data_IF_799301404564
#
_entry.id   IF_799301404564
#
_cell.length_a   1.000
_cell.length_b   1.000
_cell.length_c   1.000
_cell.angle_alpha   90.00
_cell.angle_beta   90.00
_cell.angle_gamma   90.00
#
_symmetry.space_group_name_H-M   'P 1'
#
loop_
_entity.id
_entity.type
_entity.pdbx_description
1 polymer ?
#
# COMPACT_ATOMS: atom_id res chain seq x y z
N UNK A 1 -7.65 1.22 17.50
CA UNK A 1 -7.99 2.67 16.26
C UNK A 1 -6.01 2.40 15.71
N UNK A 2 -5.54 3.17 16.14
CA UNK A 2 -4.20 3.23 15.40
C UNK A 2 -3.46 1.61 14.87
N UNK A 3 -3.37 0.55 15.58
CA UNK A 3 -2.71 -0.26 14.63
C UNK A 3 -4.11 -0.75 13.51
N UNK A 4 -5.06 -0.26 13.32
CA UNK A 4 -5.81 -0.48 12.46
C UNK A 4 -5.98 -0.01 11.65
N UNK A 5 -5.83 1.48 11.52
CA UNK A 5 -5.23 2.59 10.58
C UNK A 5 -4.09 2.27 9.55
N UNK A 6 -2.81 1.42 10.26
CA UNK A 6 -1.72 1.08 9.78
C UNK A 6 -1.70 -0.16 9.33
N UNK A 7 -2.54 -1.14 9.71
CA UNK A 7 -2.97 -2.36 8.25
C UNK A 7 -3.67 -1.66 7.36
N UNK A 8 -4.77 -1.16 7.65
CA UNK A 8 -5.70 -0.58 6.27
C UNK A 8 -5.04 0.50 5.54
N UNK A 9 -4.28 0.85 5.97
CA UNK A 9 -3.06 1.75 5.37
C UNK A 9 -1.89 1.31 4.32
N UNK A 10 -1.47 0.51 5.37
CA UNK A 10 -0.41 -0.83 4.13
C UNK A 10 -1.21 -1.41 2.80
N UNK A 11 -2.31 -2.35 3.52
CA UNK A 11 -2.86 -3.22 2.63
C UNK A 11 -3.33 -2.54 1.31
N UNK A 12 -3.95 -1.17 1.67
CA UNK A 12 -4.54 -0.15 0.55
C UNK A 12 -3.39 0.47 -0.49
N UNK A 13 -2.40 0.82 0.33
CA UNK A 13 -1.10 1.21 -0.28
C UNK A 13 -0.39 0.36 -0.93
N UNK A 14 -0.23 -0.89 -0.65
CA UNK A 14 0.52 -1.72 -1.29
C UNK A 14 -0.62 -2.15 -2.56
N UNK A 15 -1.62 -2.42 -2.25
CA UNK A 15 -2.63 -2.18 -3.83
C UNK A 15 -2.50 -1.14 -4.57
N UNK A 16 -2.43 0.08 -3.99
CA UNK A 16 -2.06 0.94 -4.99
C UNK A 16 -1.49 1.05 -6.01
N UNK A 17 -0.10 0.53 -4.95
CA UNK A 17 1.16 0.88 -6.27
C UNK A 17 0.88 -1.04 -7.22
N UNK A 18 1.22 -2.27 -6.97
CA UNK A 18 0.37 -2.98 -7.38
C UNK A 18 -0.71 -2.65 -8.91
N UNK A 19 -1.28 -1.57 -8.46
CA UNK A 19 -2.60 -1.60 -9.57
C UNK A 19 -1.96 -0.70 -10.05
N UNK A 20 -0.29 0.56 -10.40
CA UNK A 20 -0.61 1.91 -10.79
C UNK A 20 -0.32 1.43 -12.52
N UNK A 21 0.01 0.40 -12.96
CA UNK A 21 -0.12 0.62 -14.26
C UNK A 21 -1.36 -0.37 -14.73
N UNK A 22 -2.03 -0.83 -13.87
CA UNK A 22 -3.87 -1.11 -14.28
C UNK A 22 -3.68 -2.55 -14.18
N UNK A 23 -2.45 -3.67 -14.23
CA UNK A 23 -2.81 -4.42 -13.83
C UNK A 23 -1.79 -4.71 -12.20
N UNK A 24 -1.46 -6.23 -11.94
CA UNK A 24 -1.29 -6.19 -10.63
C UNK A 24 -0.81 -7.78 -10.37
N UNK A 25 1.00 -7.56 -10.26
CA UNK A 25 1.84 -8.89 -10.57
C UNK A 25 2.00 -9.58 -9.11
N UNK A 26 1.58 -11.30 -9.74
CA UNK A 26 2.10 -11.83 -8.27
C UNK A 26 2.94 -11.38 -7.48
N UNK A 27 4.23 -10.86 -7.78
CA UNK A 27 5.59 -10.80 -7.59
C UNK A 27 5.24 -9.53 -6.11
N UNK A 28 4.45 -8.74 -6.84
CA UNK A 28 3.86 -7.39 -6.06
C UNK A 28 3.38 -7.84 -4.63
N UNK A 29 2.37 -8.63 -5.05
CA UNK A 29 1.76 -9.30 -3.78
C UNK A 29 2.07 -10.10 -2.93
N UNK A 30 3.30 -10.79 -3.43
CA UNK A 30 4.23 -11.74 -2.47
C UNK A 30 5.01 -10.97 -1.68
N UNK A 31 5.30 -9.74 -1.91
CA UNK A 31 5.98 -8.80 -1.34
C UNK A 31 5.03 -8.42 -0.44
N UNK A 32 3.88 -8.02 -0.33
CA UNK A 32 2.83 -7.34 0.99
C UNK A 32 2.52 -8.65 1.73
N UNK A 33 2.09 -9.67 1.00
CA UNK A 33 2.11 -11.29 2.16
C UNK A 33 2.80 -11.12 2.96
N UNK A 34 4.14 -11.43 2.59
CA UNK A 34 5.64 -11.84 2.93
C UNK A 34 6.03 -10.41 4.13
N UNK A 35 5.66 -9.40 3.88
CA UNK A 35 6.19 -8.58 4.68
C UNK A 35 4.91 -8.29 5.70
N UNK A 36 3.35 -8.30 5.99
CA UNK A 36 2.89 -8.71 6.72
C UNK A 36 2.83 -10.08 7.43
N UNK A 37 3.20 -10.61 7.13
CA UNK A 37 3.56 -12.26 8.06
C UNK A 37 4.56 -11.98 8.83
N UNK A 38 5.63 -10.83 8.54
CA UNK A 38 7.01 -10.50 9.28
C UNK A 38 6.39 -9.65 10.39
N UNK A 39 5.16 -8.76 10.46
CA UNK A 39 4.96 -7.92 11.47
C UNK A 39 4.11 -8.87 12.73
N UNK A 40 4.56 -8.87 13.60
CA UNK A 40 3.88 -9.22 14.69
C UNK A 40 2.55 -8.40 15.26
N UNK A 41 2.46 -7.01 15.00
CA UNK A 41 1.66 -6.13 15.39
C UNK A 41 0.49 -6.41 14.27
N UNK A 42 0.56 -7.24 13.19
CA UNK A 42 -0.36 -7.33 12.40
C UNK A 42 -1.28 -8.73 12.44
N UNK A 43 -0.59 -9.65 13.29
CA UNK A 43 -1.29 -11.26 13.55
C UNK A 43 -2.09 -10.93 14.26
N UNK A 44 -3.14 -10.13 14.71
CA UNK A 44 -4.61 -10.55 14.87
C UNK A 44 -5.43 -9.54 14.09
N UNK A 45 -5.16 -9.77 12.78
CA UNK A 45 -5.62 -8.89 12.21
C UNK A 45 -5.64 -9.96 10.61
N UNK A 46 -4.52 -10.86 10.89
CA UNK A 46 -4.91 -11.63 9.74
C UNK A 46 -6.03 -12.32 8.99
N UNK A 47 -6.87 -12.76 9.97
CA UNK A 47 -8.31 -12.64 8.80
C UNK A 47 -8.76 -11.37 8.26
N UNK A 48 -8.61 -10.34 8.97
CA UNK A 48 -9.56 -8.98 7.95
C UNK A 48 -8.61 -9.15 6.96
N UNK A 49 -7.31 -9.03 7.30
CA UNK A 49 -6.42 -8.28 5.87
C UNK A 49 -6.34 -9.65 5.05
N UNK A 50 -6.64 -10.88 5.01
CA UNK A 50 -6.67 -11.49 3.93
C UNK A 50 -8.38 -11.06 3.16
N UNK A 51 -9.24 -11.06 3.71
CA UNK A 51 -10.85 -10.25 3.27
C UNK A 51 -10.79 -9.09 2.64
N UNK A 52 -9.77 -8.32 3.59
CA UNK A 52 -9.72 -6.34 2.54
C UNK A 52 -8.88 -7.06 1.49
N UNK A 53 -8.18 -7.37 1.64
CA UNK A 53 -6.88 -7.53 0.55
C UNK A 53 -8.28 -8.41 -0.77
N UNK A 54 -8.74 -9.41 -1.06
CA UNK A 54 -10.14 -9.83 -1.96
C UNK A 54 -10.40 -8.46 -2.16
N UNK A 55 -11.16 -7.87 -1.48
CA UNK A 55 -12.10 -7.04 -1.60
C UNK A 55 -11.26 -6.10 -2.27
N UNK A 56 -10.47 -5.25 -1.91
CA UNK A 56 -9.45 -4.33 -2.57
C UNK A 56 -9.31 -4.78 -4.24
N UNK A 57 -8.76 -5.87 -4.49
CA UNK A 57 -8.16 -6.22 -5.76
C UNK A 57 -10.11 -6.36 -6.83
N UNK A 58 -11.33 -6.87 -5.90
CA UNK A 58 -12.10 -6.54 -6.89
C UNK A 58 -12.58 -5.25 -7.28
N UNK A 59 -12.70 -4.32 -6.42
CA UNK A 59 -12.86 -2.79 -6.42
C UNK A 59 -11.65 -2.11 -7.64
N UNK A 60 -10.19 -2.57 -7.29
CA UNK A 60 -9.64 -2.02 -8.40
C UNK A 60 -9.74 -2.58 -9.87
N UNK A 61 -10.32 -4.03 -9.44
CA UNK A 61 -10.89 -4.43 -11.36
C UNK A 61 -12.15 -3.84 -11.46
N UNK A 62 -13.29 -3.76 -10.75
CA UNK A 62 -14.60 -2.84 -11.19
C UNK A 62 -14.54 -1.28 -11.45
N UNK A 63 -13.70 -0.78 -10.45
CA UNK A 63 -13.50 0.78 -10.16
C UNK A 63 -12.05 1.42 -9.99
N UNK A 64 -11.02 1.05 -10.58
CA UNK A 64 -9.55 1.50 -10.33
C UNK A 64 -9.51 2.97 -9.77
N UNK A 65 -10.21 4.04 -10.30
CA UNK A 65 -10.25 5.62 -9.65
C UNK A 65 -11.01 5.59 -8.36
N UNK A 66 -12.51 4.81 -8.03
CA UNK A 66 -12.15 5.00 -6.84
C UNK A 66 -11.81 3.90 -6.02
N UNK A 67 -11.11 2.70 -6.46
CA UNK A 67 -10.30 2.41 -5.35
C UNK A 67 -8.68 3.20 -4.82
N UNK A 68 -8.43 3.75 -5.82
CA UNK A 68 -7.10 4.74 -5.77
C UNK A 68 -7.75 5.78 -5.11
N UNK A 69 -8.67 6.72 -5.08
CA UNK A 69 -9.10 7.40 -4.22
C UNK A 69 -9.75 6.99 -2.76
N UNK A 70 -10.24 5.44 -2.76
CA UNK A 70 -9.86 4.92 -1.15
C UNK A 70 -8.41 4.46 -0.74
N UNK A 71 -7.67 4.69 -1.40
CA UNK A 71 -6.19 4.02 -0.51
C UNK A 71 -5.20 5.68 -0.21
N UNK A 72 -5.75 6.22 -1.28
CA UNK A 72 -5.26 7.83 -0.53
C UNK A 72 -6.04 8.31 0.79
N UNK A 73 -7.08 7.94 1.04
CA UNK A 73 -7.72 8.24 1.80
C UNK A 73 -7.11 7.53 3.02
N UNK A 74 -6.97 5.78 3.22
CA UNK A 74 -6.93 5.51 4.20
C UNK A 74 -5.05 5.68 4.68
N UNK A 75 -4.08 6.05 3.39
CA UNK A 75 -2.88 6.53 3.83
C UNK A 75 -2.68 8.10 4.36
N UNK A 76 -3.77 9.12 4.17
CA UNK A 76 -4.08 10.03 4.82
C UNK A 76 -4.12 10.20 6.30
N UNK A 77 -4.86 8.84 6.39
CA UNK A 77 -5.36 8.71 8.18
C UNK A 77 -4.19 8.35 8.90
N UNK A 78 -3.04 7.95 8.48
CA UNK A 78 -1.84 7.48 9.34
C UNK A 78 -0.57 8.53 9.36
N UNK A 79 -1.00 9.70 8.21
CA UNK A 79 0.31 10.78 8.13
C UNK A 79 0.42 11.43 9.37
N UNK A 80 1.56 11.69 9.23
CA UNK A 80 2.28 12.27 10.33
C UNK A 80 2.54 11.23 11.56
N UNK A 81 2.52 10.22 11.56
CA UNK A 81 2.33 9.37 12.44
C UNK A 81 3.56 8.63 11.92
N UNK A 82 3.95 7.19 13.08
CA UNK A 82 5.52 6.31 12.60
C UNK A 82 5.37 5.54 11.78
N UNK A 83 3.64 5.19 11.45
CA UNK A 83 3.55 4.20 10.46
C UNK A 83 3.66 4.42 9.25
N UNK A 84 3.37 6.03 8.99
CA UNK A 84 3.80 6.61 7.33
C UNK A 84 4.87 6.22 6.92
N UNK A 85 6.25 6.19 7.54
CA UNK A 85 7.42 5.37 7.46
C UNK A 85 7.37 4.07 6.59
N UNK A 86 6.79 3.45 7.59
CA UNK A 86 6.65 1.77 7.37
C UNK A 86 5.99 1.57 6.30
N UNK A 87 4.98 2.87 6.25
CA UNK A 87 3.95 2.15 4.83
C UNK A 87 4.54 2.96 3.80
N UNK A 88 5.37 3.72 3.40
CA UNK A 88 5.87 4.50 2.59
C UNK A 88 6.82 3.06 1.81
N UNK A 89 7.70 2.91 3.10
CA UNK A 89 8.87 1.91 2.33
C UNK A 89 8.09 0.85 2.46
N UNK A 90 7.27 -0.19 2.27
CA UNK A 90 6.54 -0.84 1.86
C UNK A 90 5.80 -0.56 0.46
N UNK A 91 5.48 0.38 0.12
CA UNK A 91 5.36 0.73 -0.67
C UNK A 91 6.31 0.93 -2.25
N UNK A 92 7.37 1.19 -1.67
CA UNK A 92 8.84 1.35 -2.16
C UNK A 92 8.95 -0.48 -2.95
N UNK A 93 8.95 -1.17 -1.64
CA UNK A 93 9.39 -2.48 -1.92
C UNK A 93 8.50 -3.64 -2.98
N UNK A 94 7.12 -3.03 -2.54
CA UNK A 94 6.22 -3.57 -3.74
C UNK A 94 6.75 -3.16 -5.13
N UNK A 95 6.94 -1.54 -5.45
CA UNK A 95 7.07 -1.19 -6.60
C UNK A 95 8.90 -1.50 -7.46
N UNK A 96 9.52 -2.09 -6.71
CA UNK A 96 10.88 -2.32 -6.68
C UNK A 96 10.87 -4.10 -6.94
N UNK A 97 9.93 -4.63 -7.48
CA UNK A 97 10.03 -6.10 -8.23
C UNK A 97 10.68 -5.96 -9.51
N UNK A 98 11.57 -5.95 -10.02
CA UNK A 98 12.58 -5.78 -10.85
C UNK A 98 12.72 -4.30 -11.32
N UNK A 99 12.86 -3.31 -10.79
CA UNK A 99 12.35 -1.87 -10.92
C UNK A 99 11.61 -1.15 -11.00
N UNK A 100 11.47 0.13 -10.80
CA UNK A 100 10.31 0.93 -10.76
C UNK A 100 10.27 1.95 -12.01
N UNK A 101 8.97 0.85 -12.64
CA UNK A 101 7.95 2.01 -14.09
C UNK A 101 8.09 3.08 -13.33
N UNK A 102 7.72 3.77 -14.71
CA UNK A 102 6.66 5.41 -14.67
C UNK A 102 5.59 5.54 -14.14
N UNK A 103 4.72 4.12 -14.24
CA UNK A 103 3.52 4.90 -13.33
C UNK A 103 3.21 4.24 -11.91
N UNK A 104 4.57 3.14 -11.27
CA UNK A 104 4.63 3.32 -10.18
C UNK A 104 5.48 4.38 -9.82
N UNK A 105 6.23 4.74 -10.23
CA UNK A 105 6.79 6.76 -9.81
C UNK A 105 5.99 7.65 -9.64
N UNK A 106 4.94 7.71 -10.44
CA UNK A 106 3.76 8.94 -10.13
C UNK A 106 3.23 8.39 -8.99
N UNK A 107 2.40 6.96 -8.50
CA UNK A 107 1.92 7.30 -7.82
C UNK A 107 2.67 6.72 -6.15
N UNK A 108 3.71 6.44 -6.26
CA UNK A 108 5.06 6.66 -5.21
C UNK A 108 4.99 8.24 -4.74
N UNK A 109 5.29 9.04 -5.80
CA UNK A 109 5.33 10.65 -5.25
C UNK A 109 3.81 10.83 -4.95
N UNK A 110 3.00 10.32 -5.33
CA UNK A 110 1.08 10.75 -4.95
C UNK A 110 1.42 10.17 -3.38
N UNK A 111 1.37 9.31 -2.92
CA UNK A 111 1.24 8.50 -2.00
C UNK A 111 2.56 9.20 -0.82
N UNK A 112 3.45 9.42 -1.19
CA UNK A 112 4.60 10.07 -0.23
C UNK A 112 4.08 11.85 -0.02
N UNK A 113 3.45 12.20 -1.22
CA UNK A 113 2.50 13.77 -0.71
C UNK A 113 1.72 13.65 0.09
N UNK A 114 0.73 12.32 0.38
CA UNK A 114 -0.42 12.09 1.23
C UNK A 114 0.23 11.99 2.38
N UNK A 115 1.52 11.02 2.38
CA UNK A 115 2.16 10.73 3.78
C UNK A 115 2.81 11.69 4.38
N UNK A 116 2.98 12.50 4.11
CA UNK A 116 3.91 14.27 4.12
C UNK A 116 5.18 13.51 4.35
N UNK A 117 5.69 12.69 3.62
CA UNK A 117 7.10 12.05 3.70
C UNK A 117 7.38 12.76 2.23
N UNK A 118 9.32 12.75 2.23
CA UNK A 118 10.10 13.61 1.28
C UNK A 118 10.39 11.94 0.28
N UNK A 119 9.88 11.46 -0.57
CA UNK A 119 10.43 10.49 -0.88
C UNK A 119 11.27 10.30 -1.51
N UNK A 120 12.24 10.86 -2.48
CA UNK A 120 13.95 11.00 -2.33
C UNK A 120 14.88 10.60 -0.67
N UNK A 121 14.51 10.39 0.20
CA UNK A 121 14.73 10.50 1.07
C UNK A 121 15.15 8.38 1.58
N UNK A 122 14.33 8.27 0.50
CA UNK A 122 13.53 6.65 0.99
C UNK A 122 14.14 6.04 -1.00
N UNK A 123 14.13 6.29 -1.46
CA UNK A 123 14.54 5.70 -3.16
C UNK A 123 15.92 5.84 -3.00
#
# INVERSE_FOLDING_TARGET
MENRDAVEATVWGAYSIAYADGTCDAKEIATLEKTISALPAFAPFAGEIAQMSSNIRARYEASPRSANAQALRELADVAGTNDAVDVLCLCLDVADNDGIGEEEEKQLKKIAQVLQLPLDQYL
#
